data_IF_133872750446
#
_entry.id   IF_133872750446
#
_cell.length_a   1.000
_cell.length_b   1.000
_cell.length_c   1.000
_cell.angle_alpha   90.00
_cell.angle_beta   90.00
_cell.angle_gamma   90.00
#
_symmetry.space_group_name_H-M   'P 1'
#
loop_
_entity.id
_entity.type
_entity.pdbx_description
1 polymer ?
#
# COMPACT_ATOMS: atom_id res chain seq x y z
N UNK A 1 22.36 -5.95 -6.05
CA UNK A 1 20.62 -5.47 -5.77
C UNK A 1 20.17 -5.93 -4.69
N UNK A 2 19.70 -4.57 -3.81
CA UNK A 2 19.07 -5.40 -2.28
C UNK A 2 17.88 -6.17 -2.59
N UNK A 3 17.55 -7.47 -1.69
CA UNK A 3 16.76 -8.64 -2.24
C UNK A 3 15.15 -7.42 -1.63
N UNK A 4 14.47 -7.75 -2.30
CA UNK A 4 13.24 -6.79 -2.39
C UNK A 4 12.68 -7.73 -1.11
N UNK A 5 12.36 -7.43 -0.08
CA UNK A 5 11.92 -8.14 1.25
C UNK A 5 10.82 -7.13 1.75
N UNK A 6 9.55 -7.81 2.17
CA UNK A 6 8.88 -6.57 3.25
C UNK A 6 7.54 -6.63 2.33
N UNK A 7 6.26 -6.18 2.96
CA UNK A 7 5.32 -5.71 2.47
C UNK A 7 5.10 -4.10 2.65
N UNK A 8 4.70 -3.53 2.05
CA UNK A 8 4.86 -1.56 2.26
C UNK A 8 3.12 -1.31 2.08
N UNK A 9 2.29 -0.97 2.69
CA UNK A 9 1.10 0.09 2.67
C UNK A 9 1.74 1.28 2.60
N UNK A 10 0.98 2.00 1.81
CA UNK A 10 0.90 3.33 1.39
C UNK A 10 -0.02 4.04 2.33
N UNK A 11 -0.20 4.27 3.14
CA UNK A 11 -1.71 4.54 3.86
C UNK A 11 -1.60 6.58 3.91
N UNK A 12 -2.70 6.79 4.58
CA UNK A 12 -3.55 8.13 4.38
C UNK A 12 -3.85 8.15 5.68
N UNK A 13 -3.77 9.25 5.88
CA UNK A 13 -4.07 10.05 7.43
C UNK A 13 -5.07 11.06 7.06
N UNK A 14 -5.40 11.22 7.95
CA UNK A 14 -6.89 12.86 7.59
C UNK A 14 -7.54 12.66 9.40
N UNK A 15 -7.59 14.73 9.97
CA UNK A 15 -7.84 14.83 10.71
C UNK A 15 -7.50 14.63 11.78
N UNK A 16 -5.55 13.72 12.12
CA UNK A 16 -5.19 13.46 13.11
C UNK A 16 -4.98 12.07 13.48
N UNK A 17 -5.86 11.44 12.32
CA UNK A 17 -5.93 9.56 12.69
C UNK A 17 -5.51 9.15 11.11
N UNK A 18 -5.55 7.24 11.43
CA UNK A 18 -5.01 7.03 10.41
C UNK A 18 -6.57 6.85 9.87
N UNK A 19 -6.41 7.17 8.32
CA UNK A 19 -7.34 6.53 7.59
C UNK A 19 -8.04 5.70 7.67
N UNK A 20 -9.75 5.33 7.58
CA UNK A 20 -10.28 3.76 7.43
C UNK A 20 -9.54 2.75 6.28
N UNK A 21 -9.07 3.22 5.13
CA UNK A 21 -8.73 3.09 3.77
C UNK A 21 -7.26 2.39 4.45
N UNK A 22 -6.73 3.16 5.30
CA UNK A 22 -5.15 2.53 5.20
C UNK A 22 -5.56 1.38 6.79
N UNK A 23 -6.21 1.04 7.63
CA UNK A 23 -6.74 0.54 8.33
C UNK A 23 -6.87 -0.91 7.56
N UNK A 24 -8.18 -1.02 6.50
CA UNK A 24 -8.36 -1.76 5.40
C UNK A 24 -7.43 -2.31 4.55
N UNK A 25 -6.16 -1.39 4.60
CA UNK A 25 -4.99 -2.19 3.71
C UNK A 25 -3.87 -2.77 4.55
N UNK A 26 -3.97 -2.47 6.02
CA UNK A 26 -2.98 -3.03 6.82
C UNK A 26 -3.98 -4.57 7.16
N UNK A 27 -4.68 -4.71 7.05
CA UNK A 27 -5.39 -6.21 6.85
C UNK A 27 -5.03 -7.06 5.46
N UNK A 28 -5.07 -6.50 4.52
CA UNK A 28 -4.27 -6.71 3.67
C UNK A 28 -3.53 -7.07 2.94
N UNK A 29 -2.27 -6.37 3.89
CA UNK A 29 -1.50 -6.06 4.08
C UNK A 29 -0.73 -7.33 4.93
N UNK A 30 -1.45 -8.07 5.79
CA UNK A 30 -0.89 -8.36 7.24
C UNK A 30 -1.21 -9.80 6.25
N UNK A 31 -1.90 -10.61 6.56
CA UNK A 31 -2.07 -11.30 5.33
C UNK A 31 -1.16 -11.93 4.06
N UNK A 32 -0.87 -10.97 3.45
CA UNK A 32 0.51 -10.86 2.69
C UNK A 32 1.42 -11.35 3.00
N UNK A 33 1.96 -10.01 3.93
CA UNK A 33 3.17 -10.40 5.05
C UNK A 33 3.47 -11.96 5.35
N UNK A 34 2.28 -12.41 6.41
CA UNK A 34 1.97 -13.56 6.71
C UNK A 34 2.58 -14.63 6.09
N UNK A 35 2.03 -14.65 4.29
CA UNK A 35 2.14 -15.41 3.06
C UNK A 35 3.09 -15.33 2.56
N UNK A 36 4.16 -14.25 3.11
CA UNK A 36 5.65 -14.40 2.77
C UNK A 36 6.47 -15.00 3.68
N UNK A 37 5.63 -14.61 4.71
CA UNK A 37 7.02 -14.89 6.02
C UNK A 37 8.00 -13.43 6.66
N UNK A 38 7.26 -12.08 5.61
CA UNK A 38 8.12 -11.09 5.79
C UNK A 38 7.42 -10.05 6.71
N UNK A 39 7.92 -8.87 7.27
CA UNK A 39 7.15 -7.66 7.55
C UNK A 39 6.63 -6.79 7.21
N UNK A 40 5.18 -6.81 7.53
CA UNK A 40 4.34 -5.32 7.36
C UNK A 40 4.94 -4.03 7.82
N UNK A 41 5.11 -3.14 6.75
CA UNK A 41 5.30 -1.63 7.20
C UNK A 41 4.07 -0.70 6.36
N UNK A 42 4.07 0.43 7.03
CA UNK A 42 3.22 1.26 6.56
C UNK A 42 4.11 2.67 6.25
N UNK A 43 4.13 3.36 5.34
CA UNK A 43 4.40 4.64 4.55
C UNK A 43 3.03 5.52 5.11
N UNK A 44 3.61 6.48 5.91
CA UNK A 44 2.46 7.54 6.00
C UNK A 44 3.43 8.82 5.85
N UNK A 45 2.55 9.80 5.07
CA UNK A 45 3.10 11.43 4.74
C UNK A 45 2.10 12.03 5.06
N UNK A 46 2.75 13.54 6.29
CA UNK A 46 2.56 14.37 6.55
C UNK A 46 3.25 15.44 7.40
N UNK A 47 2.60 16.40 7.83
CA UNK A 47 2.67 17.18 9.11
C UNK A 47 3.46 16.59 10.34
N UNK A 48 2.14 16.09 11.24
CA UNK A 48 2.06 15.66 12.24
C UNK A 48 1.32 14.06 12.23
N UNK A 49 2.03 13.16 12.41
CA UNK A 49 2.15 11.93 12.27
C UNK A 49 2.30 10.96 13.32
N UNK A 50 2.34 11.71 14.92
CA UNK A 50 2.65 10.67 16.14
C UNK A 50 1.52 9.42 16.33
N UNK A 51 -0.17 10.48 16.09
CA UNK A 51 -1.16 9.52 16.90
C UNK A 51 -1.04 8.14 15.65
N UNK A 52 -1.45 8.97 13.99
CA UNK A 52 -1.54 8.11 13.24
C UNK A 52 -0.92 7.00 13.05
N UNK A 53 0.58 7.17 13.56
CA UNK A 53 1.63 6.11 13.92
C UNK A 53 1.19 4.73 14.77
N UNK A 54 0.83 5.57 15.96
CA UNK A 54 0.38 4.70 16.81
C UNK A 54 -0.47 3.58 16.61
N UNK A 55 -1.63 4.50 16.32
CA UNK A 55 -2.87 4.10 15.21
C UNK A 55 -2.31 2.70 14.22
N UNK A 56 -1.46 2.72 13.51
CA UNK A 56 -0.88 1.59 12.74
C UNK A 56 -0.40 0.60 13.22
N UNK A 57 0.30 0.79 13.94
CA UNK A 57 1.33 -0.31 15.10
C UNK A 57 0.08 -1.22 15.33
N UNK A 58 -0.99 -0.60 16.44
CA UNK A 58 -2.49 -1.40 17.11
C UNK A 58 -3.02 -1.87 15.97
N UNK A 59 -3.16 -1.64 14.77
CA UNK A 59 -3.68 -2.26 13.53
C UNK A 59 -2.93 -2.90 12.57
N UNK A 60 -1.73 -3.28 13.65
CA UNK A 60 -0.82 -4.75 12.91
C UNK A 60 0.24 -4.60 12.32
N UNK A 61 0.72 -3.39 11.56
CA UNK A 61 2.01 -2.87 10.89
C UNK A 61 2.99 -3.14 12.16
N UNK A 62 4.24 -4.07 11.37
CA UNK A 62 5.70 -4.29 12.22
C UNK A 62 6.31 -2.66 12.43
N UNK A 63 5.88 -2.13 11.36
CA UNK A 63 6.53 -0.62 11.24
C UNK A 63 6.26 0.21 10.31
N UNK A 64 6.25 1.33 11.07
CA UNK A 64 5.62 2.74 10.56
C UNK A 64 7.16 3.51 9.93
N UNK A 65 6.63 3.96 8.68
CA UNK A 65 7.92 5.30 8.12
C UNK A 65 6.80 6.49 8.37
N UNK A 66 7.08 7.08 8.93
CA UNK A 66 6.67 8.61 8.59
C UNK A 66 7.63 9.47 8.36
N UNK A 67 6.83 10.04 7.20
CA UNK A 67 7.33 11.47 6.19
C UNK A 67 6.67 12.45 6.62
N UNK A 68 7.63 13.09 7.47
CA UNK A 68 7.14 14.19 7.57
C UNK A 68 7.72 15.39 7.15
N UNK A 69 6.49 16.39 6.83
CA UNK A 69 7.45 17.43 6.41
C UNK A 69 5.88 18.64 6.42
N UNK A 70 6.31 19.92 6.94
CA UNK A 70 5.10 20.81 6.33
C UNK A 70 4.35 20.96 5.25
N UNK A 71 5.38 20.76 3.77
CA UNK A 71 4.42 20.76 2.62
C UNK A 71 3.92 19.61 2.41
N UNK A 72 3.99 18.47 3.31
CA UNK A 72 2.87 17.87 3.20
C UNK A 72 1.59 17.25 4.20
N UNK A 73 1.07 19.01 4.76
CA UNK A 73 0.61 19.48 5.70
C UNK A 73 -1.29 18.80 4.56
N UNK A 74 -1.00 19.28 3.42
CA UNK A 74 -1.98 19.20 1.92
C UNK A 74 -1.89 18.24 1.16
N UNK A 75 -2.32 17.60 0.65
CA UNK A 75 -1.96 16.78 -0.46
C UNK A 75 -2.09 17.66 -1.75
N UNK A 76 -1.03 17.54 -1.92
CA UNK A 76 0.08 17.63 -3.16
C UNK A 76 0.68 16.64 -3.94
N UNK A 77 0.04 15.81 -5.23
CA UNK A 77 0.46 15.15 -5.97
C UNK A 77 1.84 15.07 -6.01
N UNK A 78 2.54 16.07 -6.64
CA UNK A 78 4.05 15.70 -6.66
C UNK A 78 4.56 15.98 -5.60
N UNK A 79 4.47 16.16 -4.54
CA UNK A 79 4.86 16.51 -3.12
C UNK A 79 4.97 14.91 -2.76
N UNK A 80 3.51 14.31 -2.39
CA UNK A 80 3.51 13.24 -2.35
C UNK A 80 3.83 11.96 -3.15
N UNK A 81 3.71 12.42 -4.38
CA UNK A 81 4.51 11.08 -5.17
C UNK A 81 6.19 11.22 -5.24
N UNK A 82 6.62 12.34 -5.01
CA UNK A 82 8.05 11.98 -4.73
C UNK A 82 8.55 11.62 -3.53
N UNK A 83 8.09 12.25 -2.39
CA UNK A 83 8.16 11.11 -1.19
C UNK A 83 8.13 9.64 -1.23
N UNK A 84 6.52 9.35 -1.69
CA UNK A 84 6.51 7.74 -1.76
C UNK A 84 7.42 7.17 -2.90
N UNK A 85 7.93 7.81 -3.80
CA UNK A 85 8.75 6.96 -4.94
C UNK A 85 10.69 7.49 -4.10
N UNK A 86 10.98 7.85 -3.09
CA UNK A 86 11.97 8.09 -2.12
C UNK A 86 11.65 6.78 -1.26
N UNK A 87 10.96 6.92 -0.33
CA UNK A 87 10.16 5.88 0.52
C UNK A 87 10.72 4.66 0.01
N UNK A 88 9.92 3.91 -1.41
CA UNK A 88 10.16 2.96 -1.83
C UNK A 88 11.00 1.99 -2.13
N UNK A 89 12.13 3.16 -3.20
CA UNK A 89 13.55 2.90 -3.15
C UNK A 89 14.23 3.38 -2.39
N UNK A 90 14.31 3.74 -0.99
CA UNK A 90 15.03 3.35 0.22
C UNK A 90 14.55 1.81 1.50
N UNK A 91 12.84 1.87 1.12
CA UNK A 91 12.81 0.14 1.63
C UNK A 91 12.78 -0.63 1.04
N UNK A 92 13.07 -0.56 -0.70
CA UNK A 92 13.15 -1.69 -1.21
C UNK A 92 11.88 -2.64 -1.06
N UNK A 93 11.05 -2.21 -1.15
CA UNK A 93 10.03 -3.28 -0.76
C UNK A 93 9.37 -4.29 -2.11
N UNK A 94 8.77 -5.60 -1.26
CA UNK A 94 8.33 -6.63 -2.62
C UNK A 94 6.99 -6.00 -2.97
N UNK A 95 6.40 -6.15 -1.70
CA UNK A 95 4.77 -5.41 -2.64
C UNK A 95 4.33 -3.91 -2.19
N UNK A 96 3.54 -3.34 -2.83
CA UNK A 96 3.12 -2.02 -2.67
C UNK A 96 2.12 -2.20 -2.85
N UNK A 97 0.87 -1.85 -1.68
CA UNK A 97 -0.21 -1.81 -1.27
C UNK A 97 -0.72 -0.47 -1.30
N UNK A 98 -1.87 0.11 -2.06
CA UNK A 98 -2.08 1.25 -1.76
C UNK A 98 -3.46 1.56 -2.34
N UNK A 99 -4.19 2.49 -1.54
CA UNK A 99 -6.22 2.28 -1.27
C UNK A 99 -6.21 3.12 -2.99
N UNK A 100 -7.56 2.01 -3.73
CA UNK A 100 -8.20 3.17 -5.02
C UNK A 100 -9.07 4.44 -4.29
N UNK A 101 -8.86 5.47 -3.77
CA UNK A 101 -9.06 6.80 -3.37
C UNK A 101 -9.05 7.53 -4.36
N UNK A 102 -9.41 8.65 -4.34
CA UNK A 102 -9.55 10.12 -5.37
C UNK A 102 -8.16 10.30 -5.29
N UNK A 103 -6.92 10.05 -4.69
CA UNK A 103 -5.84 10.49 -4.51
C UNK A 103 -4.80 9.13 -5.20
N UNK A 104 -5.55 8.15 -4.82
CA UNK A 104 -4.64 6.79 -4.99
C UNK A 104 -4.59 6.66 -5.99
N UNK A 105 -5.96 6.50 -6.71
CA UNK A 105 -6.40 6.71 -8.49
C UNK A 105 -5.20 7.53 -9.63
N UNK A 106 -4.79 8.69 -8.81
CA UNK A 106 -3.61 9.59 -9.59
C UNK A 106 -2.13 9.13 -9.04
N UNK A 107 -2.30 9.10 -7.98
CA UNK A 107 -0.56 8.53 -7.07
C UNK A 107 -0.09 7.13 -7.47
N UNK A 108 -1.05 5.98 -7.56
CA UNK A 108 -0.39 4.56 -7.77
C UNK A 108 -0.15 4.09 -9.35
N UNK A 109 -0.61 4.53 -10.28
CA UNK A 109 0.01 4.56 -11.62
C UNK A 109 0.92 5.44 -11.81
N UNK A 110 1.13 6.86 -11.45
CA UNK A 110 2.39 7.82 -11.33
C UNK A 110 3.79 7.00 -10.64
N UNK A 111 3.30 6.54 -9.84
CA UNK A 111 4.28 5.94 -8.68
C UNK A 111 4.92 4.51 -9.82
N UNK A 112 4.13 3.60 -10.17
CA UNK A 112 4.57 2.34 -10.80
C UNK A 112 5.08 2.92 -12.24
N UNK A 113 4.76 3.98 -12.68
CA UNK A 113 5.24 3.89 -13.82
C UNK A 113 6.91 5.36 -13.45
N UNK A 114 6.90 5.63 -12.14
CA UNK A 114 8.28 6.13 -11.60
C UNK A 114 9.46 5.32 -11.68
N UNK A 115 8.63 4.33 -10.87
CA UNK A 115 9.58 2.60 -10.37
C UNK A 115 9.80 1.75 -11.49
N UNK A 116 8.94 2.02 -12.75
CA UNK A 116 9.30 1.64 -13.92
C UNK A 116 8.85 0.00 -13.25
N UNK A 117 7.69 -0.23 -12.61
CA UNK A 117 6.91 -1.53 -12.93
C UNK A 117 5.30 -2.03 -13.35
N UNK A 118 4.89 -2.74 -13.23
CA UNK A 118 3.08 -2.89 -13.26
C UNK A 118 2.51 -2.39 -11.98
N UNK A 119 1.14 -2.16 -12.57
CA UNK A 119 0.23 -1.86 -11.49
C UNK A 119 -1.07 -2.58 -11.65
N UNK A 120 -1.31 -3.77 -10.60
CA UNK A 120 -2.79 -4.19 -10.33
C UNK A 120 -3.96 -3.10 -9.84
N UNK A 121 -4.52 -2.45 -11.00
CA UNK A 121 -5.79 -1.44 -10.33
C UNK A 121 -7.17 -2.18 -9.62
N UNK A 122 -7.63 -1.11 -9.23
CA UNK A 122 -8.92 -1.76 -8.57
C UNK A 122 -9.07 -3.65 -8.18
N UNK A 123 -8.60 -3.69 -7.61
CA UNK A 123 -8.35 -4.92 -6.55
C UNK A 123 -9.46 -5.41 -5.79
N UNK A 124 -10.13 -6.20 -5.72
CA UNK A 124 -11.08 -6.81 -4.52
C UNK A 124 -10.40 -7.46 -3.62
N UNK A 125 -9.21 -8.30 -4.20
CA UNK A 125 -8.63 -9.26 -2.94
C UNK A 125 -7.46 -9.76 -3.82
N UNK A 126 -6.49 -9.89 -2.89
CA UNK A 126 -5.45 -10.02 -3.04
C UNK A 126 -4.87 -11.68 -2.24
N UNK A 127 -3.69 -11.99 -3.06
CA UNK A 127 -3.30 -13.35 -2.33
C UNK A 127 -1.55 -13.52 -3.10
N UNK A 128 -0.85 -14.35 -2.15
CA UNK A 128 0.82 -14.65 -2.32
C UNK A 128 0.96 -16.06 -2.89
N UNK A 129 1.24 -16.36 -4.29
CA UNK A 129 1.48 -17.31 -4.11
C UNK A 129 3.21 -17.76 -3.84
N UNK A 130 2.99 -18.34 -2.98
CA UNK A 130 4.33 -18.63 -1.81
C UNK A 130 5.40 -19.70 -2.55
N UNK A 131 4.90 -20.17 -3.52
CA UNK A 131 6.34 -20.99 -4.67
C UNK A 131 7.14 -19.75 -5.36
N UNK A 132 6.32 -18.64 -5.92
CA UNK A 132 6.93 -17.50 -7.09
C UNK A 132 7.06 -16.40 -6.21
N UNK A 133 6.45 -16.59 -4.95
CA UNK A 133 6.58 -15.15 -3.83
C UNK A 133 6.01 -14.07 -4.74
N UNK A 134 4.84 -14.38 -5.51
CA UNK A 134 4.13 -13.45 -6.86
C UNK A 134 2.59 -12.76 -6.29
N UNK A 135 2.35 -11.57 -5.91
CA UNK A 135 1.17 -11.31 -5.84
C UNK A 135 0.44 -11.54 -7.01
N UNK A 136 -0.92 -11.85 -6.45
CA UNK A 136 -1.85 -12.83 -7.74
C UNK A 136 -3.20 -11.64 -6.83
N UNK A 137 -3.91 -10.67 -8.01
CA UNK A 137 -4.53 -9.75 -7.80
C UNK A 137 -5.88 -10.11 -8.39
N UNK A 138 -6.82 -9.80 -7.97
CA UNK A 138 -8.38 -10.46 -8.14
C UNK A 138 -8.68 -8.67 -8.30
N UNK A 139 -9.02 -8.71 -9.88
CA UNK A 139 -9.95 -7.63 -10.19
C UNK A 139 -11.02 -7.54 -10.88
N UNK A 140 -12.24 -6.62 -10.95
CA UNK A 140 -13.25 -6.74 -11.62
C UNK A 140 -12.58 -6.55 -13.55
N UNK A 141 -13.36 -6.99 -14.42
CA UNK A 141 -13.22 -6.08 -15.71
C UNK A 141 -14.58 -6.60 -16.36
N UNK A 142 -14.46 -5.88 -17.55
CA UNK A 142 -15.89 -5.61 -18.61
C UNK A 142 -17.44 -5.13 -17.44
N UNK A 143 -16.77 -3.86 -16.56
CA UNK A 143 -18.16 -3.53 -15.95
C UNK A 143 -18.10 -4.67 -14.62
N UNK A 144 -17.21 -5.80 -13.99
CA UNK A 144 -17.63 -6.35 -13.30
C UNK A 144 -18.09 -7.75 -13.42
N UNK A 145 -18.66 -7.88 -14.91
CA UNK A 145 -18.89 -8.99 -15.42
C UNK A 145 -17.88 -10.64 -15.51
N UNK A 146 -16.68 -9.98 -15.25
CA UNK A 146 -15.38 -11.39 -15.32
C UNK A 146 -15.01 -10.60 -13.86
N UNK A 147 -13.91 -11.47 -13.66
CA UNK A 147 -12.77 -11.03 -12.37
C UNK A 147 -11.58 -11.92 -13.75
N UNK A 148 -10.61 -10.81 -13.30
CA UNK A 148 -9.26 -11.61 -13.60
C UNK A 148 -8.16 -11.39 -12.48
N UNK A 149 -7.71 -12.26 -12.74
CA UNK A 149 -6.24 -12.19 -11.99
C UNK A 149 -5.42 -11.76 -12.87
N UNK A 150 -4.61 -11.04 -11.74
CA UNK A 150 -3.42 -9.79 -12.09
C UNK A 150 -1.93 -10.81 -12.05
N UNK A 151 -0.86 -10.44 -12.02
CA UNK A 151 0.54 -11.03 -11.77
C UNK A 151 1.55 -10.18 -12.25
N UNK A 152 2.34 -9.27 -11.25
CA UNK A 152 3.07 -8.41 -11.83
C UNK A 152 4.66 -9.35 -11.65
N UNK A 153 5.50 -9.15 -12.73
CA UNK A 153 7.04 -9.85 -12.96
C UNK A 153 7.76 -9.20 -12.24
N UNK A 154 7.78 -8.07 -11.94
CA UNK A 154 8.73 -7.12 -11.88
C UNK A 154 8.53 -6.50 -9.99
N UNK A 155 9.39 -6.08 -9.49
CA UNK A 155 9.12 -5.89 -8.19
C UNK A 155 9.61 -4.32 -7.73
N UNK A 156 8.90 -3.34 -7.22
CA UNK A 156 8.03 -3.80 -6.45
C UNK A 156 6.33 -4.68 -6.98
N UNK A 157 6.19 -5.09 -6.54
CA UNK A 157 4.22 -5.52 -7.25
C UNK A 157 3.57 -4.39 -6.60
N UNK A 158 2.76 -3.90 -7.39
CA UNK A 158 1.96 -2.78 -7.18
C UNK A 158 0.60 -3.11 -6.78
N UNK A 159 -0.18 -3.16 -6.27
CA UNK A 159 -1.68 -3.29 -6.59
C UNK A 159 -2.63 -2.44 -5.76
N UNK A 160 -3.31 -1.22 -6.58
CA UNK A 160 -4.00 -0.68 -5.91
C UNK A 160 -5.54 -1.21 -5.26
N UNK A 161 -5.99 -1.06 -4.33
CA UNK A 161 -7.42 -2.30 -3.88
C UNK A 161 -8.15 -1.14 -3.32
N UNK A 162 -9.17 -1.96 -3.85
CA UNK A 162 -10.71 -0.85 -3.97
C UNK A 162 -11.19 -0.93 -2.24
N UNK A 163 -11.79 0.31 -1.67
CA UNK A 163 -11.91 1.16 -0.15
C UNK A 163 -12.92 0.06 0.07
N UNK A 164 -13.28 -0.31 1.14
CA UNK A 164 -14.52 -0.82 1.60
C UNK A 164 -14.40 -3.03 1.46
N UNK A 165 -13.29 -3.21 0.60
CA UNK A 165 -13.72 -5.01 0.23
C UNK A 165 -12.87 -5.31 1.58
N UNK A 166 -12.05 -4.92 2.49
CA UNK A 166 -11.59 -6.07 3.54
C UNK A 166 -12.18 -5.25 4.42
N UNK A 167 -12.17 -5.96 5.97
CA UNK A 167 -12.49 -5.21 7.14
C UNK A 167 -11.23 -5.22 8.02
N UNK A 168 -11.07 -3.97 8.80
CA UNK A 168 -10.06 -3.49 9.35
C UNK A 168 -9.65 -4.87 10.79
N UNK A 169 -8.36 -5.29 10.65
CA UNK A 169 -8.13 -5.97 12.50
C UNK A 169 -8.38 -4.97 13.59
N UNK A 170 -9.16 -5.68 14.59
CA UNK A 170 -9.40 -5.08 15.81
C UNK A 170 -7.95 -4.67 16.49
N UNK A 171 -8.16 -3.42 16.95
CA UNK A 171 -6.87 -3.02 17.17
C UNK A 171 -6.32 -3.40 18.92
N UNK A 172 -4.94 -3.94 19.16
CA UNK A 172 -4.67 -4.18 20.26
C UNK A 172 -4.70 -3.02 21.50
#
# INVERSE_FOLDING_TARGET
MADESGVLVLGDSGGGELSPTARELLTAGRAAADALGEELAIGLLGDTLDQPSQQAISYGADKVYAVTHPQLAQYQVDLYLSAMEALCRDVSPRVVLIGRTNEGRELAPRLAFRLGVGLAQDCLEISIDTESKTLLANRPVYGGNAIAVVRCNYAPQIAAIRPKVYEPLEPD
#
